data_IF_808372385664
#
_entry.id   IF_808372385664
#
_cell.length_a   1.000
_cell.length_b   1.000
_cell.length_c   1.000
_cell.angle_alpha   90.00
_cell.angle_beta   90.00
_cell.angle_gamma   90.00
#
_symmetry.space_group_name_H-M   'P 1'
#
loop_
_entity.id
_entity.type
_entity.pdbx_description
1 polymer ?
#
# COMPACT_ATOMS: atom_id res chain seq x y z
N UNK A 1 -13.15 -3.27 -4.18
CA UNK A 1 -12.33 -2.03 -3.88
C UNK A 1 -11.11 -2.55 -3.70
N UNK A 2 -9.65 -2.05 -3.89
CA UNK A 2 -8.80 -2.63 -4.01
C UNK A 2 -7.95 -1.64 -3.53
N UNK A 3 -7.27 -1.62 -2.07
CA UNK A 3 -5.77 -0.91 -1.51
C UNK A 3 -5.02 -1.12 -2.08
N UNK A 4 -3.91 -0.56 -2.63
CA UNK A 4 -2.68 -0.59 -2.66
C UNK A 4 -1.97 0.03 -2.00
N UNK A 5 -1.00 -0.23 -1.05
CA UNK A 5 0.18 0.47 0.54
C UNK A 5 1.43 0.43 -0.45
N UNK A 6 1.99 1.52 -0.52
CA UNK A 6 2.96 1.78 -0.89
C UNK A 6 3.98 2.74 0.20
N UNK A 7 4.94 2.06 0.61
CA UNK A 7 5.79 2.34 1.40
C UNK A 7 7.87 2.77 0.87
N UNK A 8 7.61 4.56 0.99
CA UNK A 8 9.17 4.58 1.05
C UNK A 8 9.21 4.32 -0.88
N UNK A 9 8.06 4.87 -1.51
CA UNK A 9 7.99 4.06 -2.71
C UNK A 9 7.78 3.02 -3.21
N UNK A 10 7.79 1.96 -2.44
CA UNK A 10 7.92 0.59 -3.18
C UNK A 10 6.61 -0.10 -2.31
N UNK A 11 6.00 -0.52 -3.46
CA UNK A 11 4.69 -1.52 -3.40
C UNK A 11 4.95 -2.80 -2.40
N UNK A 12 3.91 -2.71 -1.72
CA UNK A 12 3.81 -4.00 -0.61
C UNK A 12 2.99 -5.36 -0.91
N UNK A 13 2.94 -6.25 -1.34
CA UNK A 13 2.46 -7.16 -1.47
C UNK A 13 0.99 -7.69 -0.59
N UNK A 14 0.04 -7.37 -0.94
CA UNK A 14 -1.44 -8.40 0.04
C UNK A 14 -1.11 -8.99 0.65
N UNK A 15 -0.01 -9.96 0.41
CA UNK A 15 0.46 -11.15 1.33
C UNK A 15 1.25 -10.54 2.58
N UNK A 16 1.80 -9.73 2.28
CA UNK A 16 3.21 -9.36 3.39
C UNK A 16 2.92 -8.39 3.96
N UNK A 17 1.38 -8.09 3.72
CA UNK A 17 1.36 -6.51 4.75
C UNK A 17 1.06 -6.78 6.37
N UNK A 18 0.74 -8.03 6.60
CA UNK A 18 0.51 -8.68 8.53
C UNK A 18 2.34 -8.95 8.75
N UNK A 19 2.78 -8.51 8.13
CA UNK A 19 4.46 -9.13 8.49
C UNK A 19 5.47 -7.81 8.38
N UNK A 20 4.74 -6.89 7.47
CA UNK A 20 5.36 -5.64 7.52
C UNK A 20 5.50 -4.56 8.64
N UNK A 21 6.66 -4.51 9.22
CA UNK A 21 7.26 -3.82 10.68
C UNK A 21 7.15 -2.34 9.71
N UNK A 22 6.37 -0.95 10.33
CA UNK A 22 6.67 0.28 9.77
C UNK A 22 8.00 1.08 10.72
N UNK A 23 8.80 1.32 10.27
CA UNK A 23 9.94 2.28 11.40
C UNK A 23 9.10 4.00 11.39
N UNK A 24 9.82 4.49 12.30
CA UNK A 24 10.00 5.62 12.10
C UNK A 24 10.33 6.57 11.23
N UNK A 25 9.78 7.42 10.67
CA UNK A 25 10.46 8.18 8.84
C UNK A 25 9.88 7.21 7.64
N UNK A 26 9.17 6.35 8.01
CA UNK A 26 8.65 5.95 6.79
C UNK A 26 7.35 6.39 6.52
N UNK A 27 7.39 6.39 5.14
CA UNK A 27 6.32 7.36 4.47
C UNK A 27 5.53 6.09 4.03
N UNK A 28 3.60 6.55 4.03
CA UNK A 28 3.21 5.77 4.33
C UNK A 28 1.80 6.26 3.00
N UNK A 29 2.09 5.64 2.12
CA UNK A 29 1.05 6.09 1.05
C UNK A 29 -0.47 4.67 0.49
N UNK A 30 -1.71 5.07 0.80
CA UNK A 30 -2.67 4.32 -0.06
C UNK A 30 -3.13 4.94 -1.42
N UNK A 31 -3.12 3.88 -1.91
CA UNK A 31 -3.73 3.94 -3.07
C UNK A 31 -5.05 3.33 -3.55
N UNK A 32 -6.12 3.75 -3.49
CA UNK A 32 -7.40 3.31 -3.80
C UNK A 32 -7.70 3.24 -5.51
N UNK A 33 -7.52 1.88 -5.54
CA UNK A 33 -8.59 1.96 -6.77
C UNK A 33 -9.76 1.73 -6.93
N UNK A 34 -10.54 2.98 -7.03
CA UNK A 34 -11.80 2.97 -7.37
C UNK A 34 -12.04 3.17 -9.21
N UNK A 35 -11.59 1.83 -9.64
CA UNK A 35 -12.11 1.60 -11.23
C UNK A 35 -12.91 2.12 -11.78
N UNK A 36 -12.82 2.83 -12.73
CA UNK A 36 -13.26 3.97 -13.34
C UNK A 36 -13.92 2.83 -14.57
N UNK A 37 -15.05 2.23 -14.42
CA UNK A 37 -15.56 1.62 -15.60
C UNK A 37 -16.47 1.95 -16.21
N UNK A 38 -15.73 1.76 -17.29
CA UNK A 38 -16.84 1.49 -18.98
C UNK A 38 -16.08 0.03 -20.01
#
# INVERSE_FOLDING_TARGET
>A
MMIIVVINEEFVPSDEKETTVLKEGDVVEFLYFMGGGC
#
